data_IF_555893564136
#
_entry.id   IF_555893564136
#
_cell.length_a   1.000
_cell.length_b   1.000
_cell.length_c   1.000
_cell.angle_alpha   90.00
_cell.angle_beta   90.00
_cell.angle_gamma   90.00
#
_symmetry.space_group_name_H-M   'P 1'
#
loop_
_entity.id
_entity.type
_entity.pdbx_description
1 polymer ?
#
# COMPACT_ATOMS: atom_id res chain seq x y z
N UNK A 1 1.74 -29.83 -42.39
CA UNK A 1 2.43 -28.83 -41.32
C UNK A 1 1.74 -28.38 -40.59
N UNK A 2 0.91 -28.96 -39.51
CA UNK A 2 0.31 -28.67 -38.37
C UNK A 2 0.46 -27.17 -37.64
N UNK A 3 -0.27 -26.75 -37.27
CA UNK A 3 0.46 -25.28 -36.44
C UNK A 3 -0.30 -26.17 -35.32
N UNK A 4 0.60 -26.34 -34.39
CA UNK A 4 0.14 -26.99 -33.19
C UNK A 4 0.07 -25.82 -32.24
N UNK A 5 -1.12 -25.21 -31.83
CA UNK A 5 -1.84 -24.21 -30.99
C UNK A 5 -1.93 -25.08 -29.58
N UNK A 6 -0.53 -24.36 -28.86
CA UNK A 6 -0.50 -24.61 -27.38
C UNK A 6 -0.82 -23.13 -27.05
N UNK A 7 -2.67 -23.07 -26.52
CA UNK A 7 -3.21 -22.76 -25.98
C UNK A 7 -3.40 -24.10 -24.92
N UNK A 8 -2.29 -23.77 -24.16
CA UNK A 8 -2.40 -24.28 -22.65
C UNK A 8 -2.99 -23.42 -21.86
N UNK A 9 -3.90 -23.82 -20.79
CA UNK A 9 -4.54 -22.88 -19.51
C UNK A 9 -4.23 -22.33 -18.69
N UNK A 10 -2.95 -21.86 -19.06
CA UNK A 10 -1.84 -20.79 -18.40
C UNK A 10 -2.25 -19.73 -18.78
N UNK A 11 -2.12 -19.07 -19.87
CA UNK A 11 -2.15 -18.06 -20.63
C UNK A 11 -3.39 -17.14 -20.04
N UNK A 12 -4.98 -17.84 -19.40
CA UNK A 12 -5.48 -17.18 -19.14
C UNK A 12 -5.67 -16.64 -17.78
N UNK A 13 -4.94 -17.51 -16.86
CA UNK A 13 -4.12 -16.94 -15.43
C UNK A 13 -3.34 -16.14 -15.23
N UNK A 14 -2.42 -16.08 -16.01
CA UNK A 14 -1.11 -14.81 -16.64
C UNK A 14 -1.86 -13.42 -16.66
N UNK A 15 -2.91 -13.20 -17.14
CA UNK A 15 -3.62 -12.00 -17.98
C UNK A 15 -4.04 -11.77 -16.66
N UNK A 16 -5.10 -12.22 -15.51
CA UNK A 16 -5.60 -11.92 -14.45
C UNK A 16 -4.46 -11.34 -13.33
N UNK A 17 -3.30 -12.37 -12.97
CA UNK A 17 -2.28 -11.99 -12.55
C UNK A 17 -1.98 -10.03 -12.38
N UNK A 18 -1.56 -10.58 -14.06
CA UNK A 18 -0.58 -9.08 -14.52
C UNK A 18 -1.93 -7.73 -14.56
N UNK A 19 -2.99 -7.99 -14.67
CA UNK A 19 -4.19 -7.06 -14.60
C UNK A 19 -4.08 -6.71 -12.98
N UNK A 20 -3.98 -7.51 -11.97
CA UNK A 20 -3.91 -7.09 -10.89
C UNK A 20 -2.67 -6.70 -10.02
N UNK A 21 -1.73 -6.31 -11.12
CA UNK A 21 -0.23 -6.43 -10.90
C UNK A 21 -0.67 -4.55 -11.44
N UNK A 22 -0.97 -4.38 -12.60
CA UNK A 22 -1.11 -3.24 -12.86
C UNK A 22 -2.55 -2.15 -12.21
N UNK A 23 -3.39 -2.53 -11.50
CA UNK A 23 -3.93 -2.06 -10.22
C UNK A 23 -3.24 -1.64 -9.34
N UNK A 24 -2.52 -2.28 -8.67
CA UNK A 24 -2.19 -1.99 -7.35
C UNK A 24 -0.79 -1.28 -7.96
N UNK A 25 -0.09 -1.33 -8.62
CA UNK A 25 0.82 -0.57 -9.39
C UNK A 25 0.45 1.11 -9.22
N UNK A 26 -0.88 1.48 -10.09
CA UNK A 26 -1.28 2.42 -10.24
C UNK A 26 -1.78 2.99 -8.74
N UNK A 27 -2.22 2.19 -8.15
CA UNK A 27 -3.12 2.24 -7.13
C UNK A 27 -1.39 3.25 -6.04
N UNK A 28 -0.38 2.18 -6.08
CA UNK A 28 0.88 2.85 -5.06
C UNK A 28 1.07 4.30 -5.36
N UNK A 29 0.82 4.64 -6.47
CA UNK A 29 1.18 6.35 -6.99
C UNK A 29 0.46 7.06 -5.68
N UNK A 30 -1.10 6.66 -5.78
CA UNK A 30 -2.00 7.48 -5.47
C UNK A 30 -1.74 7.34 -3.80
N UNK A 31 -1.43 5.72 -3.35
CA UNK A 31 -1.41 6.27 -1.76
C UNK A 31 -0.16 6.25 -1.22
N UNK A 32 0.88 6.42 -2.12
CA UNK A 32 1.97 7.07 -1.52
C UNK A 32 1.82 8.69 -1.77
N UNK A 33 1.31 9.42 -2.62
CA UNK A 33 0.71 10.81 -2.36
C UNK A 33 -0.35 11.03 -1.21
N UNK A 34 -0.72 10.23 -1.12
CA UNK A 34 -1.93 10.71 0.18
C UNK A 34 -1.09 10.60 1.08
N UNK A 35 -0.26 9.50 1.69
CA UNK A 35 0.35 8.96 2.90
C UNK A 35 1.41 10.13 2.82
N UNK A 36 2.04 10.67 1.90
CA UNK A 36 3.42 11.06 2.10
C UNK A 36 3.26 12.91 2.29
N UNK A 37 1.80 13.03 1.94
CA UNK A 37 0.94 14.29 2.23
C UNK A 37 0.84 14.82 3.58
N UNK A 38 -0.11 13.30 3.97
CA UNK A 38 -0.37 13.38 5.40
C UNK A 38 1.49 13.58 6.13
N UNK A 39 2.11 12.55 5.51
CA UNK A 39 3.41 12.65 6.64
C UNK A 39 3.74 14.31 6.40
N UNK A 40 4.13 15.47 5.31
CA UNK A 40 4.85 16.44 5.47
C UNK A 40 3.59 16.92 6.66
N UNK A 41 2.20 17.22 7.05
CA UNK A 41 1.85 17.43 7.46
C UNK A 41 2.24 17.37 9.00
N UNK A 42 2.35 15.70 9.65
CA UNK A 42 2.79 15.42 10.75
C UNK A 42 3.75 15.95 11.20
N UNK A 43 5.13 16.17 10.00
CA UNK A 43 6.60 16.31 10.00
C UNK A 43 6.55 18.23 10.58
N UNK A 44 5.88 18.55 9.60
CA UNK A 44 5.77 20.03 10.45
C UNK A 44 5.28 20.02 11.62
N UNK A 45 3.95 19.58 12.07
CA UNK A 45 3.77 19.13 13.99
C UNK A 45 4.64 18.92 14.42
N UNK A 46 5.59 17.98 14.55
CA UNK A 46 6.42 17.17 15.09
C UNK A 46 7.88 17.97 15.39
N UNK A 47 8.05 18.91 14.40
CA UNK A 47 9.04 19.90 14.00
C UNK A 47 9.67 20.66 15.19
N UNK A 48 8.65 20.70 16.12
CA UNK A 48 9.00 21.95 17.15
C UNK A 48 9.73 20.68 18.51
N UNK A 49 9.57 19.59 18.37
CA UNK A 49 9.94 18.70 19.53
C UNK A 49 11.04 17.43 19.22
N UNK A 50 11.60 17.60 17.79
CA UNK A 50 12.37 16.54 17.77
C UNK A 50 13.21 17.41 16.66
N UNK A 51 14.74 17.07 16.98
CA UNK A 51 15.58 17.05 15.96
C UNK A 51 15.43 17.00 14.10
N UNK A 52 15.75 17.25 13.10
CA UNK A 52 15.79 17.13 11.90
C UNK A 52 16.24 15.97 11.70
N UNK A 53 17.15 15.63 12.41
CA UNK A 53 18.02 13.81 11.44
C UNK A 53 16.62 13.30 12.31
N UNK A 54 15.92 13.14 13.67
CA UNK A 54 15.34 11.94 14.06
C UNK A 54 14.00 12.09 13.42
N UNK A 55 13.62 13.26 12.91
CA UNK A 55 12.51 13.51 12.10
C UNK A 55 12.45 12.68 10.27
N UNK A 56 13.48 12.73 10.19
CA UNK A 56 14.21 12.22 8.89
C UNK A 56 14.22 10.16 9.09
N UNK A 57 14.93 9.96 10.17
CA UNK A 57 14.99 8.73 10.45
C UNK A 57 13.56 7.96 10.68
N UNK A 58 12.84 8.81 11.26
CA UNK A 58 11.56 8.37 11.31
C UNK A 58 10.47 8.10 10.21
N UNK A 59 10.59 9.38 9.41
CA UNK A 59 9.81 9.22 8.01
C UNK A 59 10.34 7.91 7.29
N UNK A 60 11.84 7.86 7.10
CA UNK A 60 12.37 6.81 6.18
C UNK A 60 11.76 5.25 6.54
N UNK A 61 11.73 5.54 7.87
CA UNK A 61 11.50 4.05 8.73
C UNK A 61 9.50 3.88 8.24
N UNK A 62 8.93 4.83 8.54
CA UNK A 62 7.33 5.08 8.39
C UNK A 62 7.25 5.11 6.97
N UNK A 63 8.06 5.00 6.29
CA UNK A 63 7.66 4.82 4.24
C UNK A 63 7.86 3.88 4.21
N UNK A 64 8.91 3.07 4.46
CA UNK A 64 9.26 1.84 3.98
C UNK A 64 8.12 0.94 4.50
N UNK A 65 7.97 1.14 6.41
CA UNK A 65 6.62 0.58 6.84
C UNK A 65 5.38 0.15 5.95
N UNK A 66 4.93 1.65 5.36
CA UNK A 66 4.12 2.34 4.19
C UNK A 66 3.79 1.15 3.50
N UNK A 67 5.06 1.40 2.64
CA UNK A 67 5.00 0.42 1.57
C UNK A 67 4.64 -0.94 1.45
N UNK A 68 5.94 -1.74 2.51
CA UNK A 68 5.31 -3.17 2.73
C UNK A 68 4.56 -3.23 3.53
N UNK A 69 3.25 -2.58 3.58
CA UNK A 69 2.00 -2.92 4.30
C UNK A 69 1.14 -3.22 3.24
N UNK A 70 1.02 -1.59 2.58
CA UNK A 70 1.00 -1.86 1.31
C UNK A 70 0.92 -2.83 0.21
N UNK A 71 2.55 -3.13 0.13
CA UNK A 71 2.41 -4.47 -0.87
C UNK A 71 1.71 -5.67 -0.46
N UNK A 72 1.39 -6.41 0.70
CA UNK A 72 0.55 -7.37 1.28
C UNK A 72 -0.58 -7.72 0.63
N UNK A 73 -1.29 -5.79 -0.28
CA UNK A 73 -2.36 -6.31 -0.95
C UNK A 73 -2.44 -7.13 -2.19
N UNK A 74 -1.40 -7.16 -2.84
CA UNK A 74 -1.12 -7.90 -4.48
C UNK A 74 -0.38 -9.08 -3.73
N UNK A 75 0.50 -9.48 -2.37
CA UNK A 75 0.54 -10.55 -2.38
C UNK A 75 -0.83 -11.46 -1.59
N UNK A 76 -1.53 -10.82 -1.78
CA UNK A 76 -2.97 -12.16 -0.97
C UNK A 76 -3.24 -12.20 -2.11
N UNK A 77 -3.45 -11.69 -2.98
CA UNK A 77 -3.90 -11.85 -4.39
C UNK A 77 -3.49 -12.65 -5.12
N UNK A 78 -2.28 -12.65 -4.57
CA UNK A 78 -0.70 -13.60 -5.81
C UNK A 78 -1.48 -15.05 -4.64
N UNK A 79 -1.03 -15.16 -3.59
CA UNK A 79 -1.63 -16.20 -2.63
C UNK A 79 -2.74 -17.11 -2.88
N UNK A 80 -3.98 -15.95 -3.11
CA UNK A 80 -5.28 -16.48 -3.20
C UNK A 80 -5.15 -17.28 -4.72
N UNK A 81 -4.30 -16.75 -5.59
CA UNK A 81 -4.48 -17.28 -7.10
C UNK A 81 -3.86 -18.51 -7.05
N UNK A 82 -2.42 -18.89 -6.30
CA UNK A 82 -1.72 -19.96 -6.37
C UNK A 82 -2.31 -20.77 -5.49
N UNK A 83 -2.66 -20.76 -3.98
CA UNK A 83 -2.97 -21.94 -3.06
C UNK A 83 -4.59 -21.71 -2.92
N UNK A 84 -4.95 -21.08 -3.30
CA UNK A 84 -6.59 -20.99 -3.04
C UNK A 84 -7.53 -21.47 -4.33
N UNK A 85 -6.40 -21.41 -5.39
CA UNK A 85 -7.00 -21.66 -6.90
C UNK A 85 -8.34 -20.49 -7.51
N UNK A 86 -7.82 -19.22 -6.68
CA UNK A 86 -9.13 -17.91 -7.38
C UNK A 86 -10.42 -18.49 -6.45
N UNK A 87 -10.85 -19.06 -5.59
CA UNK A 87 -11.79 -19.43 -4.93
C UNK A 87 -12.49 -17.77 -4.58
N UNK A 88 -11.46 -17.05 -3.96
CA UNK A 88 -12.22 -15.33 -3.70
C UNK A 88 -11.83 -14.93 -4.77
N UNK A 89 -12.84 -14.34 -5.24
CA UNK A 89 -12.82 -13.24 -6.36
C UNK A 89 -12.40 -11.63 -5.70
N UNK A 90 -11.10 -11.74 -6.17
CA UNK A 90 -10.27 -10.52 -5.18
C UNK A 90 -10.74 -9.18 -5.94
N UNK A 91 -11.23 -9.58 -7.60
CA UNK A 91 -11.33 -8.02 -8.18
C UNK A 91 -12.69 -7.34 -7.44
N UNK A 92 -13.09 -7.78 -6.40
CA UNK A 92 -14.31 -6.80 -5.38
C UNK A 92 -13.99 -6.80 -4.25
N UNK A 93 -12.75 -7.29 -3.72
CA UNK A 93 -12.38 -6.68 -2.53
C UNK A 93 -11.25 -5.94 -2.54
N UNK A 94 -10.19 -5.81 -3.59
CA UNK A 94 -8.99 -5.14 -4.28
C UNK A 94 -8.96 -3.50 -3.66
N UNK A 95 -10.26 -3.21 -4.11
CA UNK A 95 -11.03 -1.45 -3.78
C UNK A 95 -10.72 -1.36 -2.11
N UNK A 96 -11.71 -2.32 -1.41
CA UNK A 96 -11.80 -2.34 -0.16
C UNK A 96 -10.80 -2.49 1.00
N UNK A 97 -9.64 -3.23 0.40
CA UNK A 97 -8.62 -3.86 1.10
C UNK A 97 -7.62 -2.40 0.77
N UNK A 98 -7.15 -1.70 -0.55
CA UNK A 98 -6.40 -0.20 -0.32
C UNK A 98 -7.18 0.59 0.15
N UNK A 99 -8.27 1.15 0.63
CA UNK A 99 -8.99 1.59 1.21
C UNK A 99 -8.98 1.39 2.59
N UNK A 100 -9.04 0.43 3.27
CA UNK A 100 -8.27 0.00 4.74
C UNK A 100 -6.78 0.10 4.55
N UNK A 101 -5.98 0.16 4.04
CA UNK A 101 -4.66 0.14 4.23
C UNK A 101 -4.70 1.99 3.98
N UNK A 102 -5.21 2.91 3.62
CA UNK A 102 -5.46 3.97 3.08
C UNK A 102 -6.01 4.66 4.63
N UNK A 103 -6.94 4.30 4.97
CA UNK A 103 -7.26 4.61 6.24
C UNK A 103 -6.28 4.69 7.35
N UNK A 104 -6.32 3.25 7.57
CA UNK A 104 -5.28 2.79 8.51
C UNK A 104 -3.74 3.59 8.69
N UNK A 105 -2.90 4.24 7.32
CA UNK A 105 -1.83 4.45 7.22
C UNK A 105 -2.15 5.98 7.40
N UNK A 106 -3.35 6.80 7.03
CA UNK A 106 -3.22 7.72 6.91
C UNK A 106 -3.80 8.36 8.76
N UNK A 107 -4.82 7.55 8.96
CA UNK A 107 -4.66 7.38 10.60
C UNK A 107 -4.00 7.29 11.55
N UNK A 108 -2.80 6.58 10.79
CA UNK A 108 -1.61 6.43 11.88
C UNK A 108 -0.73 7.66 11.68
N UNK A 109 -0.89 8.35 10.65
CA UNK A 109 0.17 9.34 10.48
C UNK A 109 -0.30 10.71 11.55
N UNK A 110 -1.62 10.73 10.79
CA UNK A 110 -2.79 11.53 11.79
C UNK A 110 -2.62 11.69 13.39
N UNK A 111 -2.59 10.65 13.79
CA UNK A 111 -2.66 10.31 15.05
C UNK A 111 -1.33 10.84 15.56
N UNK A 112 -0.57 10.41 15.28
CA UNK A 112 1.05 10.73 15.31
C UNK A 112 1.31 12.21 15.79
N UNK A 113 0.53 13.33 14.57
CA UNK A 113 0.61 14.58 14.19
C UNK A 113 -0.19 15.51 15.92
N UNK A 114 -1.24 14.68 15.69
CA UNK A 114 -2.12 14.95 17.01
C UNK A 114 -1.38 14.72 18.61
N UNK A 115 -0.42 13.36 18.87
CA UNK A 115 0.19 13.54 19.62
C UNK A 115 1.28 14.41 20.18
N UNK A 116 1.86 15.28 18.61
CA UNK A 116 3.01 15.85 18.98
C UNK A 116 2.37 17.11 19.15
N UNK A 117 1.64 17.60 18.75
CA UNK A 117 0.73 19.14 18.64
C UNK A 117 -0.08 19.19 20.34
N UNK A 118 -0.41 17.94 21.08
CA UNK A 118 -0.87 17.86 22.77
C UNK A 118 0.77 18.24 23.48
N UNK A 119 1.63 17.79 22.71
CA UNK A 119 3.04 17.98 23.91
C UNK A 119 3.43 19.53 23.27
N UNK A 120 3.47 20.13 22.56
CA UNK A 120 3.90 21.76 21.93
C UNK A 120 3.41 22.23 22.51
N UNK A 121 2.08 21.92 23.02
CA UNK A 121 1.17 23.15 23.18
C UNK A 121 1.01 22.94 25.03
N UNK A 122 1.74 22.43 25.47
CA UNK A 122 2.47 22.00 27.29
C UNK A 122 3.19 23.00 27.14
#
# INVERSE_FOLDING_TARGET
MEEHIIDGPDQSKSNGLTEALAWWEKKRLLYNVIVGISGLFTLFSLSGDFGVSELLIGALFFGIGANAFYSLGFLLESWNHHYLKNSIKFESVRLPLFLLGLIFSVGLTLLLAFAGFSVAGM
#
